data_IF_897827822493
#
_entry.id   IF_897827822493
#
_cell.length_a   1.000
_cell.length_b   1.000
_cell.length_c   1.000
_cell.angle_alpha   90.00
_cell.angle_beta   90.00
_cell.angle_gamma   90.00
#
_symmetry.space_group_name_H-M   'P 1'
#
loop_
_entity.id
_entity.type
_entity.pdbx_description
1 polymer ?
#
# COMPACT_ATOMS: atom_id res chain seq x y z
N UNK A 1 -11.19 17.44 0.88
CA UNK A 1 -12.46 17.78 2.32
C UNK A 1 -12.56 16.32 2.59
N UNK A 2 -12.43 15.91 4.10
CA UNK A 2 -12.57 14.73 4.07
C UNK A 2 -14.66 14.98 4.08
N UNK A 3 -15.20 14.10 3.30
CA UNK A 3 -16.28 13.33 3.66
C UNK A 3 -16.31 12.19 4.66
N UNK A 4 -17.26 11.98 5.78
CA UNK A 4 -17.02 11.58 6.96
C UNK A 4 -16.73 9.22 5.87
N UNK A 5 -17.45 9.66 4.92
CA UNK A 5 -17.58 8.35 4.16
C UNK A 5 -16.36 7.79 3.62
N UNK A 6 -15.62 9.01 3.29
CA UNK A 6 -14.21 8.58 2.86
C UNK A 6 -13.36 8.42 4.56
N UNK A 7 -13.56 8.62 5.59
CA UNK A 7 -13.13 8.27 6.81
C UNK A 7 -12.95 6.53 6.99
N UNK A 8 -14.23 6.13 6.95
CA UNK A 8 -14.70 5.02 6.75
C UNK A 8 -13.75 3.93 6.01
N UNK A 9 -13.64 4.75 4.71
CA UNK A 9 -12.84 3.37 3.41
C UNK A 9 -11.46 3.36 4.34
N UNK A 10 -11.08 4.57 4.67
CA UNK A 10 -9.35 4.68 5.03
C UNK A 10 -9.04 3.74 6.31
N UNK A 11 -10.23 3.81 6.98
CA UNK A 11 -9.93 3.22 8.54
C UNK A 11 -10.02 1.53 7.77
N UNK A 12 -10.98 1.00 7.27
CA UNK A 12 -11.22 -0.25 6.91
C UNK A 12 -10.22 -0.60 6.15
N UNK A 13 -9.12 0.38 4.95
CA UNK A 13 -8.37 -0.30 3.96
C UNK A 13 -6.96 -0.32 5.19
N UNK A 14 -6.96 0.37 6.16
CA UNK A 14 -5.90 0.70 7.10
C UNK A 14 -5.87 -0.50 7.91
N UNK A 15 -7.24 -0.92 8.37
CA UNK A 15 -7.68 -2.69 9.09
C UNK A 15 -7.20 -3.89 8.60
N UNK A 16 -7.47 -3.57 7.28
CA UNK A 16 -7.46 -4.77 6.57
C UNK A 16 -5.75 -5.07 6.18
N UNK A 17 -4.88 -3.56 5.93
CA UNK A 17 -3.26 -3.72 5.34
C UNK A 17 -2.35 -4.26 6.31
N UNK A 18 -3.60 -3.66 7.85
CA UNK A 18 -2.58 -4.17 9.37
C UNK A 18 -3.00 -5.38 9.73
N UNK A 19 -3.66 -6.02 9.33
CA UNK A 19 -4.25 -7.31 9.47
C UNK A 19 -3.19 -8.54 8.32
N UNK A 20 -3.12 -7.96 7.03
CA UNK A 20 -2.06 -8.44 6.36
C UNK A 20 -0.48 -8.48 6.82
N UNK A 21 0.04 -7.15 7.25
CA UNK A 21 1.13 -7.20 7.78
C UNK A 21 1.48 -7.89 8.87
N UNK A 22 0.86 -8.26 10.02
CA UNK A 22 0.54 -9.16 10.88
C UNK A 22 1.04 -10.51 10.42
N UNK A 23 -0.14 -10.91 9.72
CA UNK A 23 0.26 -12.40 9.11
C UNK A 23 1.69 -12.44 8.19
N UNK A 24 2.30 -11.50 7.52
CA UNK A 24 3.33 -11.40 6.74
C UNK A 24 4.81 -11.53 8.08
N UNK A 25 4.28 -10.47 8.87
CA UNK A 25 5.75 -10.83 9.87
C UNK A 25 5.28 -12.08 10.36
N UNK A 26 4.65 -12.60 10.89
CA UNK A 26 4.33 -13.81 11.46
C UNK A 26 4.47 -15.31 10.92
N UNK A 27 4.45 -15.02 10.02
CA UNK A 27 3.94 -16.57 8.69
C UNK A 27 5.29 -16.13 7.74
N UNK A 28 5.67 -14.87 7.25
CA UNK A 28 6.22 -14.66 6.30
C UNK A 28 5.56 -14.45 4.69
N UNK A 29 4.19 -14.94 4.78
CA UNK A 29 3.38 -14.98 3.82
C UNK A 29 1.58 -14.57 3.99
N UNK A 30 1.28 -13.71 2.64
CA UNK A 30 0.21 -13.20 2.99
C UNK A 30 -0.89 -14.05 2.30
N UNK A 31 -2.44 -14.07 2.78
CA UNK A 31 -2.86 -14.87 2.30
C UNK A 31 -4.00 -13.99 1.28
N UNK A 32 -4.32 -15.27 -0.21
CA UNK A 32 -5.20 -14.48 -1.06
C UNK A 32 -5.95 -13.86 -1.00
N UNK A 33 -6.94 -14.48 0.18
CA UNK A 33 -8.03 -14.44 0.42
C UNK A 33 -8.29 -12.58 1.30
N UNK A 34 -7.43 -12.04 1.50
CA UNK A 34 -6.93 -10.51 1.87
C UNK A 34 -6.12 -10.24 0.44
N UNK A 35 -5.50 -10.67 -0.58
CA UNK A 35 -4.45 -9.50 -1.06
C UNK A 35 -5.50 -9.83 -2.57
N UNK A 36 -6.37 -10.28 -3.01
CA UNK A 36 -6.64 -10.73 -4.22
C UNK A 36 -8.34 -9.51 -4.24
N UNK A 37 -8.95 -8.98 -3.14
CA UNK A 37 -10.05 -8.39 -2.63
C UNK A 37 -9.37 -7.16 -3.01
N UNK A 38 -8.29 -6.39 -2.20
CA UNK A 38 -7.67 -5.48 -2.19
C UNK A 38 -6.80 -4.72 -3.99
N UNK A 39 -6.69 -5.92 -4.05
CA UNK A 39 -6.30 -5.89 -5.45
C UNK A 39 -7.54 -5.98 -6.84
N UNK A 40 -8.20 -6.58 -6.47
CA UNK A 40 -9.45 -6.34 -7.26
C UNK A 40 -10.18 -4.37 -6.73
N UNK A 41 -10.15 -4.40 -5.91
CA UNK A 41 -11.05 -3.13 -5.22
C UNK A 41 -9.76 -1.88 -6.09
N UNK A 42 -8.84 -1.97 -5.81
CA UNK A 42 -7.73 -1.20 -5.94
C UNK A 42 -7.59 -0.59 -7.62
N UNK A 43 -7.73 -1.74 -8.31
CA UNK A 43 -7.91 -1.50 -9.71
C UNK A 43 -9.60 -1.04 -10.45
N UNK A 44 -10.13 -1.50 -9.73
CA UNK A 44 -11.76 -0.80 -9.41
C UNK A 44 -11.81 0.77 -9.42
N UNK A 45 -10.75 1.20 -8.19
CA UNK A 45 -10.69 2.90 -8.06
C UNK A 45 -9.92 3.48 -9.05
N UNK A 46 -8.78 2.83 -9.44
CA UNK A 46 -7.61 3.07 -10.08
C UNK A 46 -9.01 3.47 -11.54
N UNK A 47 -9.79 2.37 -12.37
CA UNK A 47 -10.37 2.31 -13.04
C UNK A 47 -11.58 3.56 -12.97
N UNK A 48 -12.09 4.15 -11.74
CA UNK A 48 -12.71 4.71 -11.77
C UNK A 48 -12.87 6.28 -11.60
N UNK A 49 -11.35 6.29 -11.21
CA UNK A 49 -10.44 7.75 -11.17
C UNK A 49 -9.75 8.46 -12.47
N UNK A 50 -9.63 7.10 -13.39
CA UNK A 50 -9.51 7.74 -14.77
C UNK A 50 -10.78 7.85 -15.31
N UNK A 51 -12.21 7.18 -15.19
CA UNK A 51 -13.11 7.17 -15.59
C UNK A 51 -13.69 8.79 -15.78
N UNK A 52 -13.40 9.57 -14.27
CA UNK A 52 -13.67 10.63 -13.34
C UNK A 52 -12.45 11.40 -14.03
N UNK A 53 -12.16 11.52 -15.35
CA UNK A 53 -10.79 12.26 -15.35
C UNK A 53 -10.04 13.13 -14.48
N UNK A 54 -9.73 12.35 -13.31
CA UNK A 54 -8.92 12.97 -12.33
C UNK A 54 -7.43 12.68 -12.98
N UNK A 55 -6.86 13.87 -12.66
CA UNK A 55 -5.08 13.76 -13.22
C UNK A 55 -4.31 12.62 -12.07
N UNK A 56 -4.99 12.47 -10.67
CA UNK A 56 -4.53 11.30 -9.74
C UNK A 56 -4.98 9.97 -10.28
N UNK A 57 -5.47 9.54 -11.24
CA UNK A 57 -6.19 8.24 -12.10
C UNK A 57 -4.78 7.63 -12.88
N UNK A 58 -4.34 8.94 -13.55
CA UNK A 58 -3.26 8.42 -14.79
C UNK A 58 -1.64 8.39 -13.89
N UNK A 59 -1.73 9.01 -12.62
CA UNK A 59 -0.93 8.73 -11.71
C UNK A 59 -0.19 7.12 -11.45
N UNK A 60 -2.04 6.92 -10.56
CA UNK A 60 -1.66 5.72 -10.23
C UNK A 60 -1.66 4.77 -11.36
N UNK A 61 -2.11 4.54 -12.47
CA UNK A 61 -1.85 3.77 -13.56
C UNK A 61 -0.55 3.66 -14.01
N UNK A 62 0.16 4.80 -14.08
CA UNK A 62 1.56 4.86 -14.41
C UNK A 62 2.24 4.00 -13.17
N UNK A 63 1.91 4.42 -11.71
CA UNK A 63 2.44 3.28 -10.96
C UNK A 63 2.60 2.18 -10.69
N UNK A 64 1.09 1.65 -10.97
CA UNK A 64 0.79 0.54 -11.17
C UNK A 64 1.25 -0.43 -12.22
N UNK A 65 1.04 -0.08 -13.40
CA UNK A 65 1.91 -0.43 -14.61
C UNK A 65 3.61 -0.20 -14.36
N UNK A 66 3.92 0.49 -13.63
CA UNK A 66 5.36 0.65 -13.09
C UNK A 66 5.29 -1.25 -12.00
N UNK A 67 4.90 -0.95 -11.06
CA UNK A 67 4.64 -2.64 -9.78
C UNK A 67 4.48 -3.78 -10.75
N UNK A 68 3.62 -3.67 -12.01
CA UNK A 68 2.77 -4.72 -12.56
C UNK A 68 4.38 -5.27 -13.46
N UNK A 69 5.67 -4.51 -13.97
CA UNK A 69 6.38 -4.66 -14.55
C UNK A 69 7.80 -5.08 -13.51
N UNK A 70 7.48 -4.56 -12.52
CA UNK A 70 8.89 -4.88 -11.70
C UNK A 70 8.55 -6.29 -10.77
N UNK A 71 7.16 -6.60 -11.04
CA UNK A 71 6.89 -8.19 -10.72
C UNK A 71 6.98 -8.87 -11.31
N UNK A 72 6.61 -8.41 -12.81
CA UNK A 72 6.89 -9.62 -13.90
C UNK A 72 8.56 -9.78 -14.00
N UNK A 73 9.34 -8.82 -13.21
CA UNK A 73 10.49 -9.18 -13.30
C UNK A 73 11.36 -9.58 -11.99
N UNK A 74 10.09 -10.36 -11.13
CA UNK A 74 10.76 -10.88 -10.00
C UNK A 74 11.40 -10.01 -8.75
N UNK A 75 11.48 -8.84 -9.18
CA UNK A 75 11.59 -7.50 -8.03
C UNK A 75 11.29 -7.37 -7.11
N UNK A 76 9.65 -7.73 -6.87
CA UNK A 76 9.10 -7.86 -5.68
C UNK A 76 8.46 -8.86 -5.56
N UNK A 77 7.81 -9.50 -3.88
CA UNK A 77 6.88 -10.81 -4.27
C UNK A 77 5.72 -10.41 -4.36
N UNK A 78 4.67 -11.71 -5.22
CA UNK A 78 3.43 -11.46 -5.29
C UNK A 78 2.12 -10.80 -4.16
N UNK A 79 2.23 -11.02 -3.19
CA UNK A 79 1.55 -10.61 -2.14
C UNK A 79 2.01 -8.86 -2.21
N UNK A 80 3.29 -8.76 -2.05
CA UNK A 80 3.81 -6.89 -2.31
C UNK A 80 3.60 -5.95 -3.12
N UNK A 81 3.17 -6.44 -4.71
CA UNK A 81 2.29 -6.36 -5.86
C UNK A 81 0.50 -5.88 -5.60
N UNK A 82 0.07 -7.37 -5.10
CA UNK A 82 -1.20 -7.23 -4.97
C UNK A 82 -1.56 -6.22 -3.76
N UNK A 83 -0.84 -5.77 -3.02
CA UNK A 83 -1.24 -4.83 -2.04
C UNK A 83 -0.72 -3.74 -2.06
N UNK A 84 0.26 -3.39 -3.10
CA UNK A 84 0.91 -2.17 -3.35
C UNK A 84 -0.45 -1.71 -4.33
N UNK A 85 -0.83 -2.39 -5.88
CA UNK A 85 -1.93 -1.67 -6.70
C UNK A 85 -3.43 -1.60 -5.56
N UNK A 86 -3.65 -2.49 -4.68
CA UNK A 86 -4.26 -1.93 -3.76
C UNK A 86 -4.76 -0.75 -3.48
N UNK A 87 -3.37 -0.41 -2.88
CA UNK A 87 -3.43 1.07 -1.64
C UNK A 87 -2.97 2.24 -3.13
N UNK A 88 -2.44 2.22 -4.25
CA UNK A 88 -2.33 3.32 -4.89
C UNK A 88 -3.86 3.24 -6.05
N UNK A 89 -4.26 2.51 -5.78
CA UNK A 89 -5.74 2.26 -6.63
C UNK A 89 -6.93 3.08 -5.67
N UNK A 90 -6.80 2.67 -4.31
CA UNK A 90 -7.73 3.28 -3.60
C UNK A 90 -7.41 4.92 -2.61
N UNK A 91 -6.12 4.82 -2.64
CA UNK A 91 -5.53 5.61 -1.66
C UNK A 91 -3.78 5.87 -1.94
N UNK A 92 -3.23 6.48 -2.97
CA UNK A 92 -2.28 7.01 -3.00
C UNK A 92 -0.95 7.64 -2.73
N UNK A 93 -1.93 8.46 -1.64
CA UNK A 93 -0.81 8.88 -0.30
C UNK A 93 -0.18 7.64 0.34
N UNK A 94 -1.12 6.68 0.24
CA UNK A 94 -1.10 5.76 1.36
C UNK A 94 -0.15 5.03 1.04
N UNK A 95 -0.23 4.24 -0.50
CA UNK A 95 0.69 3.36 -1.63
C UNK A 95 1.83 4.14 -1.45
N UNK A 96 2.05 5.57 -2.00
CA UNK A 96 3.54 6.00 -1.50
C UNK A 96 4.16 6.17 -0.01
N UNK A 97 3.44 6.17 0.69
CA UNK A 97 4.00 6.01 2.16
C UNK A 97 4.55 4.59 2.49
N UNK A 98 3.79 3.61 1.64
CA UNK A 98 4.18 2.30 2.00
C UNK A 98 5.20 2.23 1.14
N UNK A 99 5.49 2.46 -0.44
CA UNK A 99 6.83 2.56 -0.38
C UNK A 99 7.88 2.93 -0.36
N UNK A 100 8.02 3.91 0.53
CA UNK A 100 8.86 4.58 0.90
C UNK A 100 9.05 4.18 2.98
N UNK A 101 8.46 3.51 3.52
CA UNK A 101 8.48 2.81 4.65
C UNK A 101 9.28 1.70 4.35
N UNK A 102 8.52 0.44 3.02
CA UNK A 102 9.40 -0.26 2.84
C UNK A 102 10.98 -0.34 1.95
N UNK A 103 10.92 0.48 1.22
CA UNK A 103 12.32 0.88 0.75
C UNK A 103 13.25 1.34 1.98
N UNK A 104 12.96 2.02 3.31
CA UNK A 104 13.66 2.07 3.88
C UNK A 104 13.87 0.84 5.06
N UNK A 105 12.77 0.11 5.09
CA UNK A 105 13.16 -0.68 5.92
C UNK A 105 13.94 -2.13 5.06
N UNK A 106 13.62 -2.11 3.94
CA UNK A 106 14.74 -2.83 3.46
C UNK A 106 16.02 -2.65 2.98
N UNK A 107 16.18 -1.02 2.85
CA UNK A 107 17.72 -0.83 3.44
C UNK A 107 18.15 -0.60 4.59
N UNK A 108 17.57 -0.93 5.80
CA UNK A 108 17.92 -0.96 6.87
C UNK A 108 18.42 -2.68 7.15
N UNK A 109 18.03 -3.53 6.13
CA UNK A 109 18.20 -4.84 6.25
C UNK A 109 19.19 -4.93 5.35
N UNK A 110 19.26 -4.69 4.57
CA UNK A 110 20.44 -4.53 3.52
C UNK A 110 22.23 -3.96 4.38
N UNK A 111 21.80 -2.96 4.91
CA UNK A 111 23.06 -2.60 5.68
C UNK A 111 23.18 -3.27 6.63
N UNK A 112 22.43 -3.88 7.40
CA UNK A 112 22.75 -4.72 8.45
C UNK A 112 23.04 -6.72 8.33
N UNK A 113 22.84 -6.90 7.10
CA UNK A 113 23.40 -8.24 6.70
C UNK A 113 24.26 -8.02 5.86
N UNK A 114 24.51 -6.98 4.76
CA UNK A 114 25.35 -6.76 3.76
C UNK A 114 24.79 -7.75 2.31
N UNK A 115 23.44 -8.46 2.42
CA UNK A 115 22.92 -9.27 1.63
C UNK A 115 22.22 -8.97 0.73
N UNK A 116 21.83 -8.60 0.04
CA UNK A 116 20.85 -7.77 -1.23
C UNK A 116 19.64 -8.49 -1.29
N UNK A 117 20.19 -9.81 -0.91
CA UNK A 117 18.53 -10.51 -0.99
C UNK A 117 18.05 -10.82 0.39
N UNK A 118 18.32 -10.09 0.87
CA UNK A 118 17.98 -9.84 2.66
C UNK A 118 16.17 -10.22 2.57
N UNK A 119 15.83 -11.26 3.30
CA UNK A 119 14.14 -11.07 3.44
C UNK A 119 13.60 -10.26 4.44
N UNK A 120 12.67 -9.60 4.42
CA UNK A 120 11.98 -8.64 5.20
C UNK A 120 10.72 -8.36 4.72
N UNK A 121 10.17 -8.17 6.29
CA UNK A 121 8.52 -8.28 5.93
C UNK A 121 7.66 -7.19 5.22
N UNK A 122 7.72 -7.19 3.70
CA UNK A 122 7.25 -6.00 2.90
C UNK A 122 6.02 -5.71 2.86
N UNK A 123 4.79 -6.42 3.28
CA UNK A 123 3.52 -5.89 3.50
C UNK A 123 3.55 -5.77 4.80
N UNK A 124 4.45 -5.79 6.60
CA UNK A 124 4.32 -5.62 7.53
C UNK A 124 4.97 -3.75 7.41
N UNK A 125 6.05 -3.54 6.65
CA UNK A 125 6.18 -1.98 6.35
C UNK A 125 5.25 -1.50 5.83
N UNK A 126 4.32 -1.70 4.48
CA UNK A 126 3.60 -1.21 3.95
C UNK A 126 2.16 -1.00 4.88
N UNK A 127 2.01 -1.50 5.99
CA UNK A 127 1.04 -1.80 7.02
C UNK A 127 2.05 -0.61 8.28
N UNK A 128 2.85 -0.09 7.91
CA UNK A 128 3.19 0.78 9.36
C UNK A 128 3.21 2.39 8.08
N UNK A 129 3.29 2.08 7.17
CA UNK A 129 2.81 3.46 5.94
C UNK A 129 1.96 3.86 6.13
N UNK A 130 1.13 3.10 5.71
CA UNK A 130 -0.60 2.99 5.84
C UNK A 130 -0.96 3.74 7.20
N UNK A 131 -0.53 3.13 8.67
CA UNK A 131 -0.76 3.85 9.31
C UNK A 131 -0.36 4.85 9.81
N UNK A 132 0.84 5.39 9.62
CA UNK A 132 1.41 7.16 9.62
C UNK A 132 0.28 7.78 9.02
N UNK A 133 0.00 7.60 7.64
CA UNK A 133 -0.62 8.12 6.66
C UNK A 133 -2.33 8.51 6.87
N UNK A 134 -3.04 7.47 7.90
CA UNK A 134 -4.11 7.32 8.67
C UNK A 134 -4.24 8.29 9.76
N UNK A 135 -3.20 8.24 10.44
CA UNK A 135 -3.12 9.30 11.78
C UNK A 135 -2.75 10.69 11.15
N UNK A 136 -1.91 11.26 10.70
CA UNK A 136 -1.24 12.34 10.03
C UNK A 136 -2.72 12.92 9.63
N UNK A 137 -3.50 12.07 8.84
CA UNK A 137 -5.09 12.70 8.04
C UNK A 137 -5.80 12.98 9.62
N UNK A 138 -6.00 12.15 10.36
CA UNK A 138 -7.01 12.39 10.97
C UNK A 138 -6.45 13.55 12.32
N UNK A 139 -5.05 13.54 12.39
CA UNK A 139 -4.94 14.62 13.01
C UNK A 139 -5.02 16.47 12.26
N UNK A 140 -4.76 16.36 10.87
CA UNK A 140 -5.11 17.28 9.94
C UNK A 140 -6.41 17.86 10.05
N UNK A 141 -7.25 16.85 10.10
CA UNK A 141 -9.15 16.82 9.98
C UNK A 141 -8.84 17.29 11.34
N UNK A 142 -8.34 17.13 12.66
CA UNK A 142 -8.73 17.91 14.06
C UNK A 142 -8.35 18.98 14.10
N UNK A 143 -7.04 19.48 13.29
CA UNK A 143 -7.35 21.16 13.83
C UNK A 143 -7.85 21.77 12.80
N UNK A 144 -8.43 21.51 11.70
CA UNK A 144 -9.34 22.34 11.15
C UNK A 144 -10.71 22.52 11.37
N UNK A 145 -11.09 21.71 12.90
CA UNK A 145 -12.53 22.37 13.35
C UNK A 145 -12.27 23.23 14.52
#
# INVERSE_FOLDING_TARGET
MFSSNNLLVYSMLTALVAIAGLQDFRKGEVDNWITIPLFLLGLGGMLFQLYSGQTVGWLSALVIAFLTFAASRRWMGGADWKVLVGLFGLWPLAGLAALVTAGGWGGVAILRTGERNARFPGVAAFAFGVALTFFAQLTIAHCKT
#
